data_IF_795535169090
#
_entry.id   IF_795535169090
#
_cell.length_a   1.000
_cell.length_b   1.000
_cell.length_c   1.000
_cell.angle_alpha   90.00
_cell.angle_beta   90.00
_cell.angle_gamma   90.00
#
_symmetry.space_group_name_H-M   'P 1'
#
loop_
_entity.id
_entity.type
_entity.pdbx_description
1 polymer ?
#
# COMPACT_ATOMS: atom_id res chain seq x y z
N UNK A 1 -45.54 71.71 24.01
CA UNK A 1 -44.03 71.37 23.99
C UNK A 1 -43.49 70.27 24.46
N UNK A 2 -43.29 69.42 22.83
CA UNK A 2 -42.72 67.64 23.21
C UNK A 2 -41.05 68.07 23.20
N UNK A 3 -40.47 67.29 24.40
CA UNK A 3 -39.41 67.54 24.78
C UNK A 3 -38.56 66.50 23.82
N UNK A 4 -37.57 66.43 22.99
CA UNK A 4 -36.82 65.85 22.12
C UNK A 4 -35.75 65.43 22.87
N UNK A 5 -35.60 63.82 23.40
CA UNK A 5 -34.50 62.89 23.45
C UNK A 5 -33.81 62.95 22.32
N UNK A 6 -32.42 63.97 22.36
CA UNK A 6 -31.60 63.82 21.81
C UNK A 6 -30.62 62.35 22.11
N UNK A 7 -30.33 61.30 21.54
CA UNK A 7 -29.85 60.50 21.54
C UNK A 7 -28.50 61.16 21.08
N UNK A 8 -27.39 60.44 22.50
CA UNK A 8 -26.50 60.20 22.80
C UNK A 8 -25.57 59.75 21.60
N UNK A 9 -24.55 60.36 21.09
CA UNK A 9 -23.34 59.28 20.29
C UNK A 9 -22.66 58.53 21.04
N UNK A 10 -22.59 57.09 20.80
CA UNK A 10 -21.98 56.08 21.40
C UNK A 10 -20.64 56.25 20.66
N UNK A 11 -19.74 56.93 21.61
CA UNK A 11 -18.67 57.14 21.50
C UNK A 11 -17.74 55.28 21.68
N UNK A 12 -17.11 54.98 19.83
CA UNK A 12 -16.34 53.95 19.69
C UNK A 12 -14.79 53.88 20.75
N UNK A 13 -14.86 54.00 21.72
CA UNK A 13 -13.53 53.94 22.46
C UNK A 13 -12.25 52.67 21.24
N UNK A 14 -11.06 53.52 21.04
CA UNK A 14 -10.54 52.64 20.65
C UNK A 14 -9.51 51.21 21.40
N UNK A 15 -9.64 50.17 20.76
CA UNK A 15 -9.36 49.43 21.88
C UNK A 15 -7.97 49.69 22.48
N UNK A 16 -7.59 49.62 23.58
CA UNK A 16 -6.78 49.50 24.28
C UNK A 16 -5.76 48.74 24.41
N UNK A 17 -4.28 48.69 23.96
CA UNK A 17 -3.04 47.51 24.44
C UNK A 17 -3.08 46.44 24.78
N UNK A 18 -3.99 46.47 25.66
CA UNK A 18 -4.02 45.60 27.30
C UNK A 18 -5.22 44.83 26.51
N UNK A 19 -6.30 45.16 25.62
CA UNK A 19 -7.29 44.36 25.15
C UNK A 19 -6.62 43.93 24.08
N UNK A 20 -5.69 44.20 22.86
CA UNK A 20 -5.11 43.25 21.66
C UNK A 20 -4.29 42.57 22.70
N UNK A 21 -3.33 42.50 23.79
CA UNK A 21 -3.12 41.83 24.44
C UNK A 21 -3.42 40.60 24.77
N UNK A 22 -4.80 40.39 25.00
CA UNK A 22 -4.75 39.77 25.72
C UNK A 22 -6.32 38.69 24.38
N UNK A 23 -6.80 39.26 23.38
CA UNK A 23 -7.15 38.96 22.41
C UNK A 23 -6.37 37.98 21.69
N UNK A 24 -5.02 38.18 22.02
CA UNK A 24 -3.93 37.20 20.77
C UNK A 24 -3.45 36.51 21.90
N UNK A 25 -3.60 36.67 23.37
CA UNK A 25 -3.27 35.86 23.96
C UNK A 25 -4.38 34.66 23.98
N UNK A 26 -5.82 34.82 23.70
CA UNK A 26 -7.06 34.53 23.78
C UNK A 26 -6.51 33.14 22.09
N UNK A 27 -6.09 34.19 21.30
CA UNK A 27 -6.46 33.17 19.71
C UNK A 27 -5.07 32.53 20.20
N UNK A 28 -3.74 32.71 20.59
CA UNK A 28 -3.14 31.58 20.83
C UNK A 28 -3.15 30.58 21.49
N UNK A 29 -3.82 30.64 22.24
CA UNK A 29 -4.03 29.40 23.06
C UNK A 29 -5.24 28.91 22.04
N UNK A 30 -6.23 29.25 21.18
CA UNK A 30 -7.40 28.55 20.88
C UNK A 30 -6.63 27.61 19.18
N UNK A 31 -5.67 28.12 19.15
CA UNK A 31 -4.98 27.76 18.18
C UNK A 31 -4.21 26.83 18.56
N UNK A 32 -3.74 26.84 19.58
CA UNK A 32 -2.47 25.80 20.53
C UNK A 32 -3.77 24.82 20.75
N UNK A 33 -4.63 25.01 21.27
CA UNK A 33 -5.66 23.44 21.59
C UNK A 33 -6.29 23.24 19.65
N UNK A 34 -6.30 23.80 18.92
CA UNK A 34 -7.12 23.09 17.65
C UNK A 34 -5.87 22.69 17.37
N UNK A 35 -3.85 22.36 17.84
CA UNK A 35 -3.04 21.94 17.02
C UNK A 35 -2.97 20.59 17.78
N UNK A 36 -3.10 20.93 18.91
CA UNK A 36 -2.93 19.56 19.77
C UNK A 36 -3.93 18.40 19.65
N UNK A 37 -5.31 19.20 19.17
CA UNK A 37 -6.30 17.63 18.55
C UNK A 37 -5.60 17.84 17.40
N UNK A 38 -5.68 18.44 16.67
CA UNK A 38 -5.40 17.42 15.18
C UNK A 38 -3.68 16.91 14.77
N UNK A 39 -3.00 17.03 16.11
CA UNK A 39 -1.71 16.20 15.89
C UNK A 39 -2.10 14.99 16.88
N UNK A 40 -3.53 15.02 17.65
CA UNK A 40 -3.52 13.49 18.46
C UNK A 40 -4.40 12.49 17.41
N UNK A 41 -5.08 13.29 16.65
CA UNK A 41 -5.65 12.73 15.44
C UNK A 41 -5.10 12.06 14.63
N UNK A 42 -3.75 12.43 14.22
CA UNK A 42 -2.86 12.43 13.47
C UNK A 42 -2.32 11.26 14.09
N UNK A 43 -2.04 11.10 15.32
CA UNK A 43 -0.76 10.02 15.89
C UNK A 43 -2.12 8.78 15.95
N UNK A 44 -3.14 9.40 16.40
CA UNK A 44 -4.39 7.72 16.78
C UNK A 44 -4.70 7.49 15.02
N UNK A 45 -4.57 7.98 13.73
CA UNK A 45 -4.57 7.59 12.15
C UNK A 45 -3.12 6.59 12.32
N UNK A 46 -1.84 7.27 12.66
CA UNK A 46 -0.90 6.62 12.22
C UNK A 46 -0.29 4.99 13.03
N UNK A 47 -1.70 4.97 14.71
CA UNK A 47 -1.11 4.23 15.37
C UNK A 47 -2.41 2.91 14.66
N UNK A 48 -3.12 3.15 13.62
CA UNK A 48 -4.62 2.55 13.50
C UNK A 48 -3.61 1.63 12.18
N UNK A 49 -2.71 2.87 11.50
CA UNK A 49 -1.84 2.65 9.91
C UNK A 49 -1.01 1.01 10.26
N UNK A 50 -0.18 1.61 11.96
CA UNK A 50 0.91 0.99 12.36
C UNK A 50 -0.14 -1.05 12.73
N UNK A 51 -0.71 -0.69 13.29
CA UNK A 51 -1.50 -2.16 13.65
C UNK A 51 -2.05 -2.93 12.22
N UNK A 52 -2.77 -1.75 11.77
CA UNK A 52 -3.05 -2.20 9.88
C UNK A 52 -1.58 -3.01 9.64
N UNK A 53 -0.86 -2.49 9.33
CA UNK A 53 0.75 -2.95 9.07
C UNK A 53 1.37 -4.16 9.49
N UNK A 54 0.71 -4.32 10.97
CA UNK A 54 1.76 -5.55 11.30
C UNK A 54 0.79 -6.53 11.50
N UNK A 55 -0.67 -6.62 10.88
CA UNK A 55 -1.24 -7.40 10.67
C UNK A 55 -1.14 -8.23 9.07
N UNK A 56 -1.15 -6.97 8.19
CA UNK A 56 -0.27 -7.80 6.55
C UNK A 56 0.29 -8.35 6.60
N UNK A 57 1.45 -7.70 7.67
CA UNK A 57 2.53 -8.78 7.95
C UNK A 57 2.73 -10.02 7.97
N UNK A 58 1.85 -9.83 9.17
CA UNK A 58 0.99 -11.79 9.67
C UNK A 58 0.52 -12.40 8.42
N UNK A 59 -0.06 -11.83 7.77
CA UNK A 59 -1.04 -12.16 6.76
C UNK A 59 -0.37 -12.65 5.82
N UNK A 60 0.69 -11.66 5.42
CA UNK A 60 1.75 -12.25 4.35
C UNK A 60 2.55 -13.00 4.54
N UNK A 61 2.75 -13.27 6.25
CA UNK A 61 4.30 -14.40 6.23
C UNK A 61 3.32 -16.03 6.44
N UNK A 62 2.14 -15.49 6.94
CA UNK A 62 1.03 -16.75 7.02
C UNK A 62 1.54 -17.73 5.36
N UNK A 63 0.89 -16.63 4.40
CA UNK A 63 0.14 -16.94 3.38
C UNK A 63 1.32 -17.43 2.26
N UNK A 64 2.75 -16.88 2.64
CA UNK A 64 3.91 -17.42 2.15
C UNK A 64 4.72 -18.63 2.52
N UNK A 65 4.01 -18.72 3.56
CA UNK A 65 4.97 -20.36 4.68
C UNK A 65 3.60 -20.74 4.20
N UNK A 66 2.66 -21.17 4.27
CA UNK A 66 1.23 -21.74 3.56
C UNK A 66 2.25 -22.61 1.99
N UNK A 67 2.27 -21.94 1.06
CA UNK A 67 2.61 -21.46 -0.24
C UNK A 67 3.77 -22.28 -0.31
N UNK A 68 4.74 -21.81 0.50
CA UNK A 68 5.98 -22.73 0.90
C UNK A 68 6.05 -24.09 0.92
N UNK A 69 5.39 -24.40 2.46
CA UNK A 69 4.73 -25.83 2.75
C UNK A 69 4.04 -26.54 1.11
N UNK A 70 3.32 -25.94 1.01
CA UNK A 70 1.70 -26.40 -0.21
C UNK A 70 3.16 -27.11 -1.53
N UNK A 71 3.89 -26.21 -1.98
CA UNK A 71 5.23 -26.17 -2.68
C UNK A 71 6.32 -27.30 -2.22
N UNK A 72 6.51 -27.61 -0.74
CA UNK A 72 7.27 -28.79 -0.54
C UNK A 72 6.44 -30.08 -1.01
N UNK A 73 5.78 -29.85 0.13
CA UNK A 73 4.37 -31.08 -0.25
C UNK A 73 4.18 -31.74 -1.22
N UNK A 74 3.75 -30.79 -2.38
CA UNK A 74 3.88 -30.83 -3.52
C UNK A 74 5.24 -31.52 -4.55
N UNK A 75 6.32 -31.12 -3.99
CA UNK A 75 7.84 -31.38 -4.57
C UNK A 75 7.79 -33.18 -3.80
N UNK A 76 7.04 -33.54 -4.66
CA UNK A 76 7.50 -35.28 -4.31
C UNK A 76 8.96 -35.55 -4.89
N UNK A 77 10.24 -35.37 -4.31
CA UNK A 77 11.50 -36.00 -4.41
C UNK A 77 11.25 -38.02 -4.53
N UNK A 78 11.18 -37.55 -6.16
CA UNK A 78 11.40 -39.03 -6.47
C UNK A 78 13.01 -39.63 -6.35
N UNK A 79 12.80 -41.14 -5.45
CA UNK A 79 14.57 -41.24 -5.92
C UNK A 79 14.19 -42.86 -6.32
N UNK A 80 15.72 -43.36 -6.55
CA UNK A 80 15.35 -44.53 -7.08
C UNK A 80 15.23 -45.37 -6.33
N UNK A 81 15.42 -45.60 -5.28
CA UNK A 81 14.97 -46.67 -4.33
C UNK A 81 13.45 -45.91 -3.93
N UNK A 82 12.61 -45.20 -3.53
CA UNK A 82 11.35 -45.27 -3.80
C UNK A 82 10.59 -45.67 -4.96
N UNK A 83 10.97 -45.52 -6.35
CA UNK A 83 10.56 -45.89 -7.19
C UNK A 83 10.48 -47.45 -7.37
N UNK A 84 11.59 -47.61 -6.96
CA UNK A 84 11.91 -49.31 -7.48
C UNK A 84 11.39 -50.31 -6.57
N UNK A 85 10.41 -49.93 -4.97
CA UNK A 85 9.93 -50.06 -3.61
C UNK A 85 8.41 -50.12 -4.36
N UNK A 86 8.33 -49.26 -5.09
CA UNK A 86 6.32 -49.13 -5.69
C UNK A 86 6.32 -49.57 -6.95
N UNK A 87 7.66 -49.50 -7.82
CA UNK A 87 7.33 -50.36 -9.20
C UNK A 87 8.17 -51.73 -9.38
N UNK A 88 7.81 -52.82 -9.40
CA UNK A 88 9.39 -54.12 -9.57
C UNK A 88 9.93 -54.08 -10.88
N UNK A 89 9.23 -53.39 -11.67
CA UNK A 89 10.25 -52.96 -12.82
C UNK A 89 10.28 -51.84 -13.69
N UNK A 90 11.30 -51.48 -14.32
CA UNK A 90 11.36 -50.18 -15.02
C UNK A 90 10.41 -49.70 -15.93
N UNK A 91 10.03 -51.17 -16.86
CA UNK A 91 9.08 -50.68 -17.67
C UNK A 91 7.60 -50.39 -17.14
N UNK A 92 7.04 -50.84 -16.15
CA UNK A 92 5.75 -50.50 -15.52
C UNK A 92 5.75 -49.02 -14.74
N UNK A 93 7.19 -48.58 -14.10
CA UNK A 93 7.37 -47.18 -14.06
C UNK A 93 6.81 -46.55 -15.32
N UNK A 94 7.48 -46.51 -16.42
CA UNK A 94 7.72 -45.96 -17.18
C UNK A 94 6.13 -45.74 -17.92
N UNK A 95 5.73 -46.84 -17.89
CA UNK A 95 3.90 -46.76 -18.28
C UNK A 95 3.47 -46.65 -17.52
N UNK A 96 3.28 -46.18 -16.07
CA UNK A 96 2.33 -45.36 -15.19
C UNK A 96 2.65 -43.82 -15.52
N UNK A 97 3.88 -43.77 -15.69
CA UNK A 97 3.96 -42.04 -15.77
C UNK A 97 4.36 -41.44 -17.12
N UNK A 98 3.97 -42.88 -18.27
CA UNK A 98 4.01 -41.86 -19.42
C UNK A 98 5.57 -41.46 -20.28
N UNK A 99 6.41 -41.59 -19.47
CA UNK A 99 7.44 -41.57 -19.88
C UNK A 99 8.61 -42.14 -20.14
N UNK A 100 9.81 -41.79 -21.24
CA UNK A 100 10.53 -42.15 -21.97
C UNK A 100 11.59 -42.25 -21.38
N UNK A 101 12.71 -43.46 -20.41
CA UNK A 101 13.58 -43.27 -19.82
C UNK A 101 14.39 -44.72 -20.42
N UNK A 102 16.23 -44.74 -20.55
CA UNK A 102 16.89 -45.39 -20.84
C UNK A 102 17.41 -46.49 -19.32
N UNK A 103 17.15 -45.39 -17.81
CA UNK A 103 17.37 -45.85 -17.30
C UNK A 103 16.55 -45.18 -16.14
N UNK A 104 16.55 -45.66 -14.61
CA UNK A 104 16.18 -45.19 -13.40
C UNK A 104 16.46 -44.03 -13.13
N UNK A 105 17.77 -43.85 -13.06
CA UNK A 105 18.79 -42.20 -13.16
C UNK A 105 17.78 -41.53 -13.98
N UNK A 106 17.98 -42.01 -15.37
CA UNK A 106 16.86 -40.88 -16.63
C UNK A 106 15.92 -40.63 -16.13
N UNK A 107 14.71 -41.88 -15.27
CA UNK A 107 13.57 -41.89 -15.35
C UNK A 107 13.51 -40.80 -13.80
N UNK A 108 13.73 -41.06 -12.65
CA UNK A 108 13.76 -40.36 -11.54
C UNK A 108 14.28 -38.56 -11.66
N UNK A 109 15.37 -38.55 -13.05
CA UNK A 109 15.62 -36.99 -13.42
C UNK A 109 14.44 -35.79 -13.56
N UNK A 110 13.39 -37.37 -14.77
CA UNK A 110 12.76 -36.42 -15.66
C UNK A 110 11.61 -36.31 -14.30
N UNK A 111 11.16 -37.11 -13.64
CA UNK A 111 9.98 -37.40 -12.86
C UNK A 111 10.32 -35.65 -11.62
N UNK A 112 11.58 -35.81 -11.01
CA UNK A 112 11.95 -34.51 -10.27
C UNK A 112 11.84 -33.26 -11.04
N UNK A 113 12.71 -33.38 -12.32
CA UNK A 113 12.68 -31.86 -13.47
C UNK A 113 11.18 -31.82 -14.03
N UNK A 114 10.32 -33.09 -13.91
CA UNK A 114 9.01 -32.56 -14.81
C UNK A 114 7.63 -32.11 -13.67
N UNK A 115 8.37 -32.13 -12.28
CA UNK A 115 7.76 -31.45 -10.77
C UNK A 115 7.22 -30.00 -11.73
N UNK A 116 5.69 -29.67 -11.54
CA UNK A 116 5.23 -28.26 -12.00
C UNK A 116 5.79 -27.26 -11.06
N UNK A 117 6.94 -27.12 -11.02
CA UNK A 117 7.38 -25.78 -10.44
C UNK A 117 7.49 -24.43 -11.38
N UNK A 118 7.74 -24.36 -12.75
CA UNK A 118 7.82 -24.09 -13.80
C UNK A 118 6.45 -23.61 -14.17
N UNK A 119 5.01 -23.53 -13.68
CA UNK A 119 3.83 -22.71 -14.05
C UNK A 119 4.08 -21.73 -14.09
N UNK A 120 4.82 -21.03 -13.12
CA UNK A 120 4.72 -19.40 -13.01
C UNK A 120 5.81 -19.07 -13.64
N UNK A 121 4.68 -18.94 -15.22
CA UNK A 121 5.84 -18.38 -16.24
C UNK A 121 4.95 -17.89 -17.68
N UNK A 122 4.33 -16.98 -17.60
CA UNK A 122 3.58 -16.29 -18.96
C UNK A 122 2.56 -15.70 -18.70
N UNK A 123 2.03 -15.66 -17.44
CA UNK A 123 0.55 -14.85 -17.46
C UNK A 123 0.57 -14.00 -16.52
N UNK A 124 1.20 -13.93 -15.71
CA UNK A 124 1.36 -12.77 -14.49
C UNK A 124 2.48 -11.38 -14.47
N UNK A 125 3.35 -11.56 -15.34
CA UNK A 125 4.32 -10.77 -15.59
C UNK A 125 3.78 -9.71 -16.46
N UNK A 126 3.04 -10.24 -17.56
CA UNK A 126 2.34 -9.34 -18.51
C UNK A 126 1.21 -8.31 -17.66
N UNK A 127 0.58 -8.77 -16.63
CA UNK A 127 -0.55 -7.96 -16.06
C UNK A 127 0.31 -6.94 -14.54
N UNK A 128 1.15 -7.88 -14.55
CA UNK A 128 2.14 -6.73 -13.58
C UNK A 128 2.76 -5.44 -14.62
N UNK A 129 3.06 -6.09 -15.66
CA UNK A 129 4.12 -4.62 -16.59
C UNK A 129 2.92 -3.56 -17.04
N UNK A 130 1.59 -4.30 -17.15
CA UNK A 130 0.53 -3.55 -17.58
C UNK A 130 0.11 -2.94 -16.16
N UNK A 131 0.12 -3.02 -15.44
CA UNK A 131 -0.06 -2.23 -13.77
C UNK A 131 0.90 -1.16 -13.81
N UNK A 132 2.07 -1.58 -13.73
CA UNK A 132 3.12 -0.37 -13.88
C UNK A 132 3.31 0.50 -15.20
N UNK A 133 2.96 0.58 -16.31
CA UNK A 133 2.65 1.20 -17.35
C UNK A 133 1.75 2.16 -16.64
N UNK A 134 0.06 1.43 -16.40
CA UNK A 134 -0.57 2.15 -15.98
C UNK A 134 -0.10 3.36 -14.58
N UNK A 135 0.13 2.99 -13.72
CA UNK A 135 0.65 3.67 -13.06
C UNK A 135 1.42 4.66 -13.21
N UNK A 136 2.64 4.91 -13.96
CA UNK A 136 3.08 5.76 -14.62
C UNK A 136 3.06 6.68 -15.57
N UNK A 137 1.50 6.12 -16.39
CA UNK A 137 0.77 7.05 -17.05
C UNK A 137 0.03 7.89 -16.18
N UNK A 138 -0.75 7.60 -15.07
CA UNK A 138 -1.14 8.03 -14.14
C UNK A 138 -0.56 9.06 -13.54
N UNK A 139 0.64 8.70 -12.94
CA UNK A 139 1.92 9.91 -12.22
C UNK A 139 2.12 10.61 -13.05
N UNK A 140 2.19 10.52 -14.62
CA UNK A 140 2.56 11.77 -15.78
C UNK A 140 1.50 12.72 -15.28
N UNK A 141 0.23 12.07 -15.62
CA UNK A 141 -0.80 13.21 -15.90
C UNK A 141 -1.05 14.03 -14.14
N UNK A 142 -0.89 13.38 -12.88
CA UNK A 142 -0.71 14.01 -12.01
C UNK A 142 0.35 15.53 -11.91
N UNK A 143 1.38 14.86 -12.30
CA UNK A 143 2.66 15.76 -12.77
C UNK A 143 2.16 16.97 -13.91
N UNK A 144 1.43 16.80 -14.82
CA UNK A 144 0.63 17.82 -15.73
C UNK A 144 -0.26 18.90 -15.04
N UNK A 145 -1.07 18.06 -14.22
CA UNK A 145 -2.27 18.65 -13.17
C UNK A 145 -1.72 19.49 -12.34
N UNK A 146 -0.66 18.94 -11.46
CA UNK A 146 0.38 19.66 -10.66
C UNK A 146 0.67 21.24 -11.18
N UNK A 147 1.58 21.41 -12.37
CA UNK A 147 2.08 21.94 -13.12
C UNK A 147 1.37 23.30 -13.43
N UNK A 148 -0.19 22.78 -13.97
CA UNK A 148 -0.80 23.77 -14.27
C UNK A 148 -1.71 24.54 -13.37
N UNK A 149 -1.96 23.56 -12.22
CA UNK A 149 -2.19 24.21 -11.04
C UNK A 149 -1.67 25.32 -10.01
N UNK A 150 0.05 24.77 -10.16
CA UNK A 150 1.16 26.10 -9.89
C UNK A 150 0.70 26.91 -10.40
N UNK A 151 0.88 26.85 -12.09
CA UNK A 151 0.70 28.15 -12.78
C UNK A 151 -0.45 29.02 -12.55
N UNK A 152 -1.71 28.63 -11.98
CA UNK A 152 -2.91 29.03 -11.77
C UNK A 152 -2.60 30.26 -10.83
N UNK A 153 -1.95 29.51 -9.55
CA UNK A 153 -1.70 29.80 -8.17
C UNK A 153 -1.18 31.05 -8.69
N UNK A 154 0.13 30.90 -9.30
CA UNK A 154 1.41 31.94 -9.40
C UNK A 154 0.51 32.98 -10.28
N UNK A 155 -0.63 32.72 -11.38
CA UNK A 155 -1.01 34.17 -12.05
C UNK A 155 -2.22 34.93 -11.07
N UNK A 156 -2.60 34.01 -10.30
CA UNK A 156 -3.38 34.39 -8.89
C UNK A 156 -2.63 35.09 -7.96
N UNK A 157 -1.66 34.66 -7.42
CA UNK A 157 -0.98 36.11 -7.07
C UNK A 157 0.03 36.96 -7.48
N UNK A 158 -0.26 36.55 -8.70
CA UNK A 158 0.50 37.96 -9.41
C UNK A 158 -0.52 38.77 -9.80
N UNK A 159 -1.89 38.53 -9.71
CA UNK A 159 -3.17 39.47 -9.76
C UNK A 159 -3.66 40.02 -8.90
N UNK A 160 -2.74 40.03 -7.66
CA UNK A 160 -3.32 40.38 -6.63
C UNK A 160 -2.29 41.62 -5.75
N UNK A 161 -0.79 42.06 -6.43
CA UNK A 161 -0.05 42.48 -6.49
C UNK A 161 -0.22 44.31 -7.37
#
# INVERSE_FOLDING_TARGET
MSQERRLSPQTRRKPKLGDRVRSIADQLKQETELQIKATSRILGAAAQIAENHDQLIDEVVNMVEEDIEQNQAKSTIYTINSLKQQFNTLRDAKAHFGLKAHSWVELVNKLNNSSPSSLVSGNSFNSISERFDAIESELRMMRVEIAQILSLLKQLVHEQE
#
